data_IF_391974876192
#
_entry.id   IF_391974876192
#
_cell.length_a   1.000
_cell.length_b   1.000
_cell.length_c   1.000
_cell.angle_alpha   90.00
_cell.angle_beta   90.00
_cell.angle_gamma   90.00
#
_symmetry.space_group_name_H-M   'P 1'
#
loop_
_entity.id
_entity.type
_entity.pdbx_description
1 polymer ?
#
# COMPACT_ATOMS: atom_id res chain seq x y z
N UNK A 1 -0.23 22.37 -58.99
CA UNK A 1 0.16 23.64 -59.02
C UNK A 1 0.23 24.03 -57.62
N UNK A 2 1.54 24.33 -56.85
CA UNK A 2 1.41 24.85 -55.57
C UNK A 2 0.88 24.61 -54.27
N UNK A 3 0.60 23.56 -54.17
CA UNK A 3 0.90 23.90 -51.99
C UNK A 3 1.39 25.06 -51.10
N UNK A 4 1.10 25.80 -50.99
CA UNK A 4 1.94 26.84 -50.06
C UNK A 4 1.74 26.13 -48.72
N UNK A 5 2.39 24.87 -48.35
CA UNK A 5 2.28 25.50 -46.82
C UNK A 5 3.06 26.37 -46.52
N UNK A 6 1.99 27.37 -45.87
CA UNK A 6 2.88 28.52 -45.00
C UNK A 6 3.00 27.66 -43.76
N UNK A 7 4.22 28.10 -43.22
CA UNK A 7 4.62 27.83 -42.18
C UNK A 7 3.92 28.58 -40.84
N UNK A 8 3.89 28.64 -40.33
CA UNK A 8 3.23 28.87 -39.26
C UNK A 8 3.63 28.90 -37.81
N UNK A 9 4.63 29.52 -37.43
CA UNK A 9 5.49 29.31 -36.24
C UNK A 9 4.58 28.71 -34.86
N UNK A 10 3.38 29.85 -34.31
CA UNK A 10 2.64 29.30 -33.41
C UNK A 10 1.04 29.79 -33.61
N UNK A 11 0.22 29.50 -32.33
CA UNK A 11 -1.28 29.25 -32.52
C UNK A 11 -1.54 30.66 -33.17
N UNK A 12 -0.97 31.83 -32.07
CA UNK A 12 -1.10 32.93 -32.01
C UNK A 12 -1.29 33.76 -33.58
N UNK A 13 -0.22 33.64 -34.53
CA UNK A 13 0.45 33.75 -36.15
C UNK A 13 -1.17 33.47 -36.36
N UNK A 14 -1.44 31.90 -36.19
CA UNK A 14 -2.25 31.28 -37.32
C UNK A 14 -4.06 31.84 -37.09
N UNK A 15 -4.37 32.17 -35.82
CA UNK A 15 -5.63 32.73 -35.57
C UNK A 15 -5.58 34.26 -36.33
N UNK A 16 -4.65 35.15 -35.81
CA UNK A 16 -4.57 36.27 -36.38
C UNK A 16 -4.59 36.00 -38.38
N UNK A 17 -4.12 35.46 -38.35
CA UNK A 17 -4.30 35.23 -40.36
C UNK A 17 -5.46 34.80 -40.38
N UNK A 18 -6.00 33.49 -39.74
CA UNK A 18 -7.35 33.16 -40.55
C UNK A 18 -8.89 34.23 -40.27
N UNK A 19 -8.23 35.13 -39.33
CA UNK A 19 -9.26 35.95 -39.16
C UNK A 19 -9.23 37.47 -39.97
N UNK A 20 -7.50 37.49 -40.67
CA UNK A 20 -7.42 38.31 -41.90
C UNK A 20 -8.21 38.22 -43.13
N UNK A 21 -7.96 36.71 -43.33
CA UNK A 21 -8.33 36.22 -44.75
C UNK A 21 -9.66 36.18 -44.50
N UNK A 22 -10.60 36.00 -43.80
CA UNK A 22 -12.02 36.79 -43.63
C UNK A 22 -12.36 38.09 -43.58
N UNK A 23 -11.16 38.75 -43.95
CA UNK A 23 -11.91 40.01 -43.85
C UNK A 23 -12.41 40.96 -42.68
N UNK A 24 -11.80 39.98 -41.71
CA UNK A 24 -12.41 40.85 -40.38
C UNK A 24 -11.07 41.24 -39.31
N UNK A 25 -11.96 42.72 -38.66
CA UNK A 25 -10.80 43.41 -37.79
C UNK A 25 -11.31 42.90 -36.45
N UNK A 26 -10.32 42.87 -35.33
CA UNK A 26 -10.35 42.46 -34.02
C UNK A 26 -11.92 42.46 -33.17
N UNK A 27 -12.01 43.96 -33.19
CA UNK A 27 -13.81 44.46 -32.84
C UNK A 27 -14.92 43.91 -33.77
N UNK A 28 -14.41 43.22 -34.95
CA UNK A 28 -15.29 42.57 -35.95
C UNK A 28 -15.79 41.51 -35.14
N UNK A 29 -14.95 40.28 -34.39
CA UNK A 29 -15.64 39.15 -34.37
C UNK A 29 -16.14 38.97 -33.37
N UNK A 30 -17.50 38.48 -33.48
CA UNK A 30 -18.90 38.05 -32.85
C UNK A 30 -18.66 37.59 -32.07
N UNK A 31 -19.65 38.18 -30.67
CA UNK A 31 -19.06 37.62 -29.21
C UNK A 31 -17.94 37.30 -28.62
N UNK A 32 -16.53 37.68 -29.22
CA UNK A 32 -15.16 37.16 -28.35
C UNK A 32 -14.93 39.23 -28.09
N UNK A 33 -14.56 39.62 -27.28
CA UNK A 33 -13.81 40.16 -26.79
C UNK A 33 -12.68 41.13 -27.30
N UNK A 34 -12.69 42.43 -28.04
CA UNK A 34 -11.37 42.63 -28.69
C UNK A 34 -10.03 42.38 -27.68
N UNK A 35 -9.99 42.73 -26.49
CA UNK A 35 -8.89 42.48 -26.05
C UNK A 35 -8.83 41.11 -26.00
N UNK A 36 -9.62 40.40 -25.48
CA UNK A 36 -9.39 39.06 -25.43
C UNK A 36 -8.86 38.02 -26.58
N UNK A 37 -9.00 38.25 -27.90
CA UNK A 37 -8.57 37.96 -29.15
C UNK A 37 -6.99 38.38 -29.12
N UNK A 38 -6.43 40.26 -28.81
CA UNK A 38 -5.58 40.53 -28.94
C UNK A 38 -4.63 39.61 -27.97
N UNK A 39 -4.79 39.38 -27.05
CA UNK A 39 -4.46 38.41 -25.64
C UNK A 39 -4.03 37.26 -26.60
N UNK A 40 -4.74 36.50 -27.59
CA UNK A 40 -4.56 34.95 -28.19
C UNK A 40 -4.04 35.11 -29.20
N UNK A 41 -4.05 36.32 -29.91
CA UNK A 41 -3.10 36.29 -31.14
C UNK A 41 -1.33 36.84 -31.12
N UNK A 42 -1.45 37.42 -30.18
CA UNK A 42 0.42 37.66 -29.44
C UNK A 42 0.63 36.79 -28.43
N UNK A 43 -0.14 35.43 -27.97
CA UNK A 43 0.51 34.62 -27.75
C UNK A 43 0.52 34.78 -25.67
N UNK A 44 0.19 35.57 -25.75
CA UNK A 44 -0.03 36.08 -23.90
C UNK A 44 -1.31 35.42 -23.13
N UNK A 45 -1.91 35.16 -24.05
CA UNK A 45 -2.86 33.75 -23.43
C UNK A 45 -3.40 32.76 -24.38
N UNK A 46 -4.17 31.65 -24.06
CA UNK A 46 -4.55 30.37 -24.76
C UNK A 46 -5.86 30.74 -24.76
N UNK A 47 -6.28 30.42 -26.07
CA UNK A 47 -8.20 30.06 -26.27
C UNK A 47 -8.32 28.98 -25.85
N UNK A 48 -9.62 28.39 -25.14
CA UNK A 48 -9.99 27.14 -24.76
C UNK A 48 -10.32 26.51 -25.86
N UNK A 49 -10.38 25.54 -26.03
CA UNK A 49 -11.15 24.55 -27.33
C UNK A 49 -12.01 24.91 -28.09
N UNK A 50 -13.35 25.42 -26.91
CA UNK A 50 -14.51 25.78 -27.31
C UNK A 50 -14.54 27.01 -27.77
N UNK A 51 -13.71 28.14 -27.66
CA UNK A 51 -13.34 29.47 -28.34
C UNK A 51 -12.44 29.08 -30.24
N UNK A 52 -12.17 28.21 -30.25
CA UNK A 52 -11.12 27.05 -31.34
C UNK A 52 -12.37 26.91 -32.10
N UNK A 53 -13.06 26.36 -31.98
CA UNK A 53 -14.60 25.30 -32.51
C UNK A 53 -15.17 27.09 -32.88
N UNK A 54 -15.55 28.23 -32.00
CA UNK A 54 -16.51 28.92 -32.23
C UNK A 54 -15.62 29.94 -33.32
N UNK A 55 -14.44 30.43 -33.34
CA UNK A 55 -13.73 31.15 -34.50
C UNK A 55 -13.63 30.43 -35.82
N UNK A 56 -13.14 28.78 -35.36
CA UNK A 56 -13.32 28.08 -36.67
C UNK A 56 -14.53 28.46 -37.40
N UNK A 57 -16.15 28.03 -37.11
CA UNK A 57 -17.31 28.64 -37.55
C UNK A 57 -17.04 30.06 -38.26
N UNK A 58 -16.42 30.97 -37.31
CA UNK A 58 -17.27 32.55 -37.75
C UNK A 58 -15.25 32.40 -39.24
N UNK A 59 -14.55 31.98 -39.10
CA UNK A 59 -13.73 32.09 -39.67
C UNK A 59 -13.66 31.32 -41.17
N UNK A 60 -14.72 30.46 -40.99
CA UNK A 60 -14.57 29.54 -42.20
C UNK A 60 -13.61 28.76 -42.20
N UNK A 61 -12.96 28.15 -41.10
CA UNK A 61 -11.59 26.79 -41.07
C UNK A 61 -12.35 25.86 -40.48
N UNK A 62 -11.68 25.17 -41.38
CA UNK A 62 -11.33 23.93 -40.41
C UNK A 62 -10.78 23.99 -39.24
N UNK A 63 -11.34 23.40 -37.67
CA UNK A 63 -10.78 23.41 -36.44
C UNK A 63 -9.39 22.60 -36.15
N UNK A 64 -9.70 21.48 -37.38
CA UNK A 64 -8.33 20.85 -37.02
C UNK A 64 -6.99 21.11 -37.55
N UNK A 65 -7.27 22.32 -38.27
CA UNK A 65 -6.04 23.29 -38.97
C UNK A 65 -5.03 23.98 -37.60
N UNK A 66 -5.67 23.94 -36.69
CA UNK A 66 -5.31 24.71 -35.41
C UNK A 66 -4.45 23.42 -33.88
N UNK A 67 -5.13 22.43 -34.54
CA UNK A 67 -4.59 21.06 -33.50
C UNK A 67 -3.24 21.24 -33.39
N UNK A 68 -2.14 20.83 -34.63
CA UNK A 68 -0.72 21.23 -34.54
C UNK A 68 -0.23 22.27 -33.63
N UNK A 69 -0.61 23.39 -33.22
CA UNK A 69 -0.21 24.41 -31.83
C UNK A 69 -1.08 24.27 -30.51
N UNK A 70 -1.50 22.62 -30.73
CA UNK A 70 -2.17 22.54 -29.21
C UNK A 70 -1.63 21.25 -28.87
N UNK A 71 -0.68 20.69 -29.39
CA UNK A 71 0.01 19.72 -29.12
C UNK A 71 1.72 20.09 -28.50
N UNK A 72 1.80 20.29 -27.61
CA UNK A 72 3.10 19.59 -26.82
C UNK A 72 2.75 18.16 -26.59
N UNK A 73 3.59 17.03 -26.85
CA UNK A 73 3.35 15.85 -26.32
C UNK A 73 3.21 15.93 -24.54
N UNK A 74 2.36 15.55 -24.04
CA UNK A 74 2.35 15.58 -22.53
C UNK A 74 3.67 14.97 -21.77
N UNK A 75 3.95 14.07 -22.66
CA UNK A 75 5.39 13.05 -22.41
C UNK A 75 6.58 14.14 -22.66
N UNK A 76 6.64 15.31 -23.38
CA UNK A 76 7.87 16.29 -22.89
C UNK A 76 7.74 16.96 -21.99
N UNK A 77 6.76 16.98 -21.18
CA UNK A 77 6.95 17.20 -19.56
C UNK A 77 7.63 16.19 -18.38
N UNK A 78 9.17 16.90 -18.66
CA UNK A 78 9.77 15.64 -17.91
C UNK A 78 8.81 15.47 -15.78
N UNK A 79 8.25 15.94 -15.55
CA UNK A 79 6.95 15.64 -14.40
C UNK A 79 5.72 14.89 -14.97
N UNK A 80 5.60 14.69 -16.13
CA UNK A 80 4.32 13.86 -16.59
C UNK A 80 4.70 12.55 -17.42
N UNK A 81 5.82 12.61 -18.04
CA UNK A 81 6.70 11.24 -18.80
C UNK A 81 6.88 10.55 -17.45
N UNK A 82 8.03 11.04 -16.05
CA UNK A 82 7.76 10.24 -15.02
C UNK A 82 6.30 9.62 -14.29
N UNK A 83 5.52 10.42 -14.42
CA UNK A 83 3.50 10.16 -14.16
C UNK A 83 3.17 8.89 -14.77
N UNK A 84 3.68 9.21 -15.88
CA UNK A 84 3.41 8.00 -17.44
C UNK A 84 4.18 6.88 -16.59
N UNK A 85 5.20 6.69 -16.82
CA UNK A 85 6.18 5.91 -16.72
C UNK A 85 6.24 5.33 -15.39
N UNK A 86 5.50 5.82 -14.16
CA UNK A 86 4.96 5.15 -12.88
C UNK A 86 3.72 4.66 -13.42
N UNK A 87 2.71 4.99 -13.99
CA UNK A 87 1.52 4.21 -14.34
C UNK A 87 1.30 3.14 -15.19
N UNK A 88 2.63 3.37 -16.15
CA UNK A 88 3.09 1.88 -17.05
C UNK A 88 3.67 0.74 -16.19
N UNK A 89 4.15 1.43 -14.52
CA UNK A 89 4.38 0.38 -13.70
C UNK A 89 3.82 -0.57 -12.51
N UNK A 90 2.04 0.44 -13.16
CA UNK A 90 1.44 -0.11 -11.69
C UNK A 90 1.49 0.53 -10.44
N UNK A 91 2.97 1.56 -10.33
CA UNK A 91 2.81 2.16 -9.27
C UNK A 91 2.42 3.07 -8.96
N UNK A 92 0.91 3.41 -8.83
CA UNK A 92 -0.28 3.98 -8.71
C UNK A 92 0.01 5.13 -7.70
N UNK A 93 0.86 4.60 -6.61
CA UNK A 93 1.17 5.40 -5.05
C UNK A 93 1.65 6.87 -5.64
N UNK A 94 2.82 6.47 -6.63
CA UNK A 94 3.72 7.43 -6.93
C UNK A 94 2.72 8.58 -8.05
N UNK A 95 2.50 7.93 -8.83
CA UNK A 95 1.35 8.52 -9.64
C UNK A 95 0.35 9.84 -8.71
N UNK A 96 -0.18 9.03 -7.53
CA UNK A 96 -1.36 9.63 -7.23
C UNK A 96 -0.20 11.17 -6.28
N UNK A 97 0.84 10.74 -5.59
CA UNK A 97 1.74 11.52 -4.71
C UNK A 97 2.24 12.92 -5.45
N UNK A 98 2.54 12.45 -6.14
CA UNK A 98 3.67 13.42 -7.35
C UNK A 98 2.76 14.15 -8.54
N UNK A 99 1.47 13.38 -8.77
CA UNK A 99 0.62 14.38 -9.45
C UNK A 99 -0.51 14.94 -9.57
N UNK A 100 -0.58 14.60 -7.51
CA UNK A 100 -1.65 15.72 -6.86
C UNK A 100 -0.26 17.14 -7.04
N UNK A 101 0.97 16.88 -6.72
CA UNK A 101 1.59 17.89 -6.54
C UNK A 101 2.04 18.65 -7.75
N UNK A 102 1.84 18.07 -8.60
CA UNK A 102 2.20 18.81 -10.01
C UNK A 102 0.46 19.35 -10.20
N UNK A 103 -0.04 19.26 -9.93
CA UNK A 103 -1.46 20.13 -10.07
C UNK A 103 -1.36 20.82 -9.57
N UNK A 104 -1.10 20.98 -7.89
CA UNK A 104 -1.36 21.53 -7.12
C UNK A 104 -0.44 23.29 -7.31
N UNK A 105 0.94 22.98 -7.53
CA UNK A 105 1.90 23.31 -7.89
C UNK A 105 2.48 24.32 -9.56
N UNK A 106 1.44 23.56 -10.23
CA UNK A 106 1.22 24.02 -11.89
C UNK A 106 -0.41 24.65 -12.34
N UNK A 107 -1.37 25.02 -11.72
CA UNK A 107 -2.93 25.20 -11.72
C UNK A 107 -2.84 25.97 -12.65
N UNK A 108 -1.64 27.04 -13.04
CA UNK A 108 -1.95 27.99 -14.30
C UNK A 108 -0.85 28.28 -14.98
N UNK A 109 0.60 27.27 -14.97
CA UNK A 109 1.80 27.59 -15.14
C UNK A 109 2.35 25.95 -16.42
N UNK A 110 1.23 25.37 -16.23
CA UNK A 110 1.68 24.09 -17.44
C UNK A 110 0.75 24.29 -18.73
N UNK A 111 0.79 23.87 -19.80
CA UNK A 111 -0.14 23.69 -20.80
C UNK A 111 -1.40 22.61 -20.34
N UNK A 112 -2.39 23.07 -21.00
CA UNK A 112 -3.56 22.07 -20.86
C UNK A 112 -3.34 20.63 -20.64
N UNK A 113 -2.70 20.40 -21.91
CA UNK A 113 -2.84 19.32 -22.50
C UNK A 113 -2.20 18.25 -21.32
N UNK A 114 -0.78 18.92 -20.66
CA UNK A 114 -0.25 18.13 -19.47
C UNK A 114 -1.02 18.33 -18.58
N UNK A 115 -1.73 19.17 -18.21
CA UNK A 115 -2.16 19.56 -16.63
C UNK A 115 -3.68 17.97 -16.80
N UNK A 116 -4.45 17.84 -17.57
CA UNK A 116 -5.75 17.46 -18.15
C UNK A 116 -5.01 15.77 -18.41
N UNK A 117 -3.70 15.73 -18.19
CA UNK A 117 -3.17 14.20 -18.49
C UNK A 117 -3.04 13.79 -16.94
N UNK A 118 -2.20 14.62 -16.19
CA UNK A 118 -2.03 14.68 -15.00
C UNK A 118 -3.39 14.17 -14.34
N UNK A 119 -4.41 14.90 -14.38
CA UNK A 119 -5.51 15.11 -14.11
C UNK A 119 -6.43 13.58 -14.21
N UNK A 120 -5.94 12.87 -15.86
CA UNK A 120 -6.63 11.54 -15.85
C UNK A 120 -5.70 10.07 -15.35
N UNK A 121 -4.44 10.93 -15.15
CA UNK A 121 -3.35 9.58 -14.52
C UNK A 121 -3.95 9.61 -13.07
N UNK A 122 -4.40 10.31 -12.38
CA UNK A 122 -4.94 10.67 -10.72
C UNK A 122 -5.99 10.05 -10.94
N UNK A 123 -7.06 10.12 -12.14
CA UNK A 123 -8.34 9.64 -12.15
C UNK A 123 -8.37 7.91 -12.23
N UNK A 124 -7.31 7.44 -13.39
CA UNK A 124 -6.86 6.24 -13.04
C UNK A 124 -6.49 5.48 -11.81
N UNK A 125 -5.85 6.53 -10.95
CA UNK A 125 -5.07 5.81 -9.72
C UNK A 125 -6.04 5.84 -8.54
N UNK A 126 -7.13 6.67 -8.73
CA UNK A 126 -7.70 6.47 -8.01
C UNK A 126 -8.91 5.30 -8.50
N UNK A 127 -9.44 4.83 -10.06
CA UNK A 127 -9.66 3.75 -10.18
C UNK A 127 -9.44 2.54 -9.79
N UNK A 128 -8.26 2.72 -9.88
CA UNK A 128 -7.41 1.78 -10.05
C UNK A 128 -7.07 1.28 -8.28
N UNK A 129 -7.32 2.40 -7.17
CA UNK A 129 -6.73 2.45 -6.15
C UNK A 129 -7.81 3.28 -5.20
N UNK A 130 -9.39 2.98 -5.03
CA UNK A 130 -10.25 3.60 -4.50
C UNK A 130 -9.58 4.57 -3.32
N UNK A 131 -9.46 4.00 -2.56
CA UNK A 131 -9.11 4.51 -1.25
C UNK A 131 -8.36 6.02 -1.56
N UNK A 132 -7.42 6.19 -2.67
CA UNK A 132 -6.19 7.06 -2.65
C UNK A 132 -7.33 8.66 -2.88
N UNK A 133 -9.24 8.38 -3.36
CA UNK A 133 -10.04 9.31 -3.43
C UNK A 133 -9.81 10.09 -2.05
N UNK A 134 -9.97 9.33 -0.92
CA UNK A 134 -9.76 9.32 0.63
C UNK A 134 -8.85 10.16 0.74
N UNK A 135 -7.52 10.19 0.36
CA UNK A 135 -6.69 11.17 0.81
C UNK A 135 -6.72 12.76 0.36
N UNK A 136 -7.42 13.23 -0.79
CA UNK A 136 -7.74 14.26 -1.06
C UNK A 136 -8.08 15.04 0.09
N UNK A 137 -8.85 14.57 1.18
CA UNK A 137 -9.46 15.53 2.25
C UNK A 137 -9.11 15.90 3.58
N UNK A 138 -7.74 15.11 3.64
CA UNK A 138 -7.16 14.99 4.99
C UNK A 138 -5.47 15.21 5.04
N UNK A 139 -5.60 15.96 6.13
CA UNK A 139 -4.10 16.51 7.04
C UNK A 139 -3.77 16.40 8.37
N UNK A 140 -4.43 15.57 9.03
CA UNK A 140 -3.83 15.12 9.85
C UNK A 140 -3.44 13.66 10.25
N UNK A 141 -2.46 13.18 11.21
CA UNK A 141 -2.36 12.13 11.23
C UNK A 141 -3.38 11.04 11.58
N UNK A 142 -4.41 11.68 12.15
CA UNK A 142 -5.65 10.39 12.79
C UNK A 142 -6.18 10.09 11.59
N UNK A 143 -6.45 11.39 10.58
CA UNK A 143 -6.93 11.16 9.45
C UNK A 143 -6.47 10.28 8.04
N UNK A 144 -4.85 10.28 8.14
CA UNK A 144 -4.10 9.20 7.48
C UNK A 144 -4.18 7.93 8.12
N UNK A 145 -4.70 7.74 9.16
CA UNK A 145 -5.05 6.48 10.31
C UNK A 145 -5.83 5.94 9.89
N UNK A 146 -7.21 6.74 9.54
CA UNK A 146 -8.28 6.11 8.81
C UNK A 146 -8.00 5.50 7.51
N UNK A 147 -7.85 6.63 6.99
CA UNK A 147 -7.05 5.73 5.31
C UNK A 147 -6.71 5.03 5.69
N UNK A 148 -5.45 4.28 5.96
CA UNK A 148 -5.05 3.14 6.72
C UNK A 148 -5.91 2.19 6.85
N UNK A 149 -7.08 2.04 7.99
CA UNK A 149 -7.87 1.23 7.95
C UNK A 149 -8.81 1.15 6.98
N UNK A 150 -9.41 2.33 6.31
CA UNK A 150 -10.02 1.89 4.68
C UNK A 150 -9.43 0.50 3.88
N UNK A 151 -7.92 1.24 3.96
CA UNK A 151 -6.94 0.30 2.89
C UNK A 151 -7.19 -1.11 3.21
N UNK A 152 -6.87 -1.32 4.62
CA UNK A 152 -6.97 -2.81 5.22
C UNK A 152 -8.08 -3.10 5.00
N UNK A 153 -9.51 -2.79 5.31
CA UNK A 153 -10.65 -3.16 5.28
C UNK A 153 -11.25 -3.69 3.50
N UNK A 154 -10.75 -2.95 3.16
CA UNK A 154 -10.55 -2.84 0.81
C UNK A 154 -9.78 -4.18 0.45
N UNK A 155 -8.97 -4.89 1.83
CA UNK A 155 -8.13 -6.06 1.42
C UNK A 155 -6.88 -5.51 0.30
N UNK A 156 -6.00 -3.95 0.65
CA UNK A 156 -5.36 -4.07 0.05
C UNK A 156 -4.16 -4.82 0.54
N UNK A 157 -2.84 -4.67 -0.66
CA UNK A 157 -1.87 -5.82 0.23
C UNK A 157 -0.78 -5.53 1.13
N UNK A 158 -0.02 -6.08 1.43
CA UNK A 158 0.59 -6.00 2.72
C UNK A 158 1.79 -4.94 2.37
N UNK A 159 2.24 -5.26 1.29
CA UNK A 159 2.75 -4.04 1.01
C UNK A 159 2.64 -2.88 0.78
N UNK A 160 1.43 -2.58 0.37
CA UNK A 160 1.10 -0.92 -0.08
C UNK A 160 0.75 -0.52 1.23
N UNK A 161 0.18 -1.12 2.27
CA UNK A 161 0.18 -0.60 3.90
C UNK A 161 1.48 -0.53 4.33
N UNK A 162 2.73 -1.17 3.91
CA UNK A 162 3.87 -1.12 4.27
C UNK A 162 4.79 0.43 4.27
N UNK A 163 4.24 0.34 2.39
CA UNK A 163 4.72 1.85 1.85
C UNK A 163 3.78 2.85 2.77
N UNK A 164 2.53 2.87 3.01
CA UNK A 164 1.81 4.03 3.37
C UNK A 164 2.51 4.35 4.83
N UNK A 165 2.64 3.30 5.90
CA UNK A 165 3.47 3.35 6.86
C UNK A 165 4.52 3.92 7.38
N UNK A 166 5.71 3.69 6.34
CA UNK A 166 6.78 4.22 5.99
C UNK A 166 6.71 5.93 5.55
N UNK A 167 5.86 5.86 4.76
CA UNK A 167 5.59 7.75 4.52
C UNK A 167 5.08 8.36 5.55
N UNK A 168 4.07 8.05 6.21
CA UNK A 168 3.64 8.62 7.61
C UNK A 168 5.05 8.55 8.59
N UNK A 169 5.69 7.37 9.00
CA UNK A 169 6.62 8.13 9.86
C UNK A 169 7.64 8.81 9.05
N UNK A 170 7.93 9.14 7.63
CA UNK A 170 8.68 10.23 7.52
C UNK A 170 7.89 11.50 7.71
N UNK A 171 6.43 11.51 7.54
CA UNK A 171 5.95 13.11 7.27
C UNK A 171 5.44 13.22 8.72
N UNK A 172 5.25 12.84 9.92
CA UNK A 172 4.33 13.25 10.86
C UNK A 172 5.69 12.77 11.98
N UNK A 173 5.52 13.68 12.75
CA UNK A 173 6.72 14.46 14.03
C UNK A 173 6.20 12.73 15.08
N UNK A 174 7.12 12.48 14.93
CA UNK A 174 7.54 11.68 16.33
C UNK A 174 6.81 12.20 17.59
N UNK A 175 6.62 13.27 18.06
CA UNK A 175 6.31 13.38 19.25
C UNK A 175 4.24 13.63 19.66
N UNK A 176 3.86 13.22 17.78
CA UNK A 176 2.59 12.85 18.12
C UNK A 176 2.26 12.06 18.47
N UNK A 177 0.70 12.17 19.85
CA UNK A 177 0.30 11.11 20.38
C UNK A 177 0.38 9.74 19.64
N UNK A 178 -0.26 9.76 18.39
CA UNK A 178 -0.60 8.40 18.20
C UNK A 178 0.66 7.77 17.07
N UNK A 179 1.56 8.46 16.81
CA UNK A 179 2.76 7.82 16.08
C UNK A 179 2.93 6.17 16.52
N UNK A 180 2.79 5.95 17.49
CA UNK A 180 2.86 4.74 18.19
C UNK A 180 2.42 3.67 17.44
N UNK A 181 0.82 4.18 16.72
CA UNK A 181 -0.12 3.39 16.04
C UNK A 181 0.37 3.16 14.22
N UNK A 182 1.42 4.32 13.96
CA UNK A 182 2.49 4.23 13.11
C UNK A 182 3.22 3.44 12.84
N UNK A 183 4.15 3.18 14.28
CA UNK A 183 5.48 2.30 14.42
C UNK A 183 4.73 0.90 14.29
N UNK A 184 3.86 0.83 15.47
CA UNK A 184 3.39 -1.08 15.26
C UNK A 184 2.48 -1.34 13.70
N UNK A 185 1.74 -0.53 13.91
CA UNK A 185 1.09 -0.92 11.62
C UNK A 185 2.26 -1.43 11.18
N UNK A 186 3.66 -0.06 11.06
CA UNK A 186 4.61 -0.59 10.34
C UNK A 186 5.03 -1.89 10.70
N UNK A 187 4.96 -2.25 11.74
CA UNK A 187 5.70 -3.38 12.39
C UNK A 187 4.95 -4.71 11.56
N UNK A 188 3.56 -4.74 12.00
CA UNK A 188 2.42 -5.42 11.82
C UNK A 188 2.43 -5.91 9.95
N UNK A 189 2.49 -5.03 9.29
CA UNK A 189 2.98 -4.88 7.68
C UNK A 189 3.85 -4.94 7.16
N UNK A 190 5.17 -5.02 7.70
CA UNK A 190 6.70 -5.79 7.63
C UNK A 190 6.52 -7.14 7.91
N UNK A 191 5.83 -7.39 8.67
CA UNK A 191 5.72 -8.73 9.10
C UNK A 191 4.68 -9.09 8.14
N UNK A 192 3.92 -9.24 7.59
CA UNK A 192 3.31 -9.99 7.02
C UNK A 192 3.71 -10.18 5.77
N UNK A 193 4.26 -8.95 5.03
CA UNK A 193 5.68 -8.93 4.07
C UNK A 193 6.57 -10.52 4.32
N UNK A 194 6.69 -10.91 5.04
CA UNK A 194 7.38 -11.74 5.58
C UNK A 194 9.13 -11.20 5.41
N UNK A 195 9.19 -9.99 5.62
CA UNK A 195 10.36 -9.13 5.83
C UNK A 195 10.62 -9.17 7.64
N UNK A 196 11.11 -10.12 8.09
CA UNK A 196 11.70 -10.30 9.35
C UNK A 196 12.34 -9.07 9.84
N UNK A 197 13.99 -8.85 9.34
CA UNK A 197 14.44 -8.26 9.83
C UNK A 197 13.99 -6.30 10.05
N UNK A 198 13.33 -6.33 8.47
CA UNK A 198 12.22 -4.95 8.58
C UNK A 198 11.24 -4.92 10.05
N UNK A 199 10.63 -5.68 10.27
CA UNK A 199 9.44 -5.85 10.79
C UNK A 199 10.24 -5.50 12.40
N UNK A 200 11.14 -6.51 12.54
CA UNK A 200 11.74 -6.41 14.38
C UNK A 200 12.43 -4.43 14.09
N UNK A 201 12.92 -3.85 12.97
CA UNK A 201 13.48 -2.56 12.82
C UNK A 201 12.43 -1.41 13.92
N UNK A 202 11.26 -1.86 12.94
CA UNK A 202 10.12 -1.36 13.17
C UNK A 202 9.52 -1.42 14.82
N UNK A 203 9.70 -2.83 15.47
CA UNK A 203 9.04 -2.83 16.99
C UNK A 203 10.39 -2.54 18.04
N UNK A 204 11.51 -2.05 17.24
CA UNK A 204 12.57 -2.00 18.42
C UNK A 204 12.60 -0.33 17.99
N UNK A 205 12.39 0.30 16.75
CA UNK A 205 11.60 2.10 16.96
C UNK A 205 10.05 2.36 17.92
N UNK A 206 9.24 1.32 18.19
CA UNK A 206 7.96 1.63 18.71
C UNK A 206 8.31 1.24 20.29
N UNK A 207 9.18 0.19 20.49
CA UNK A 207 9.47 0.11 21.68
C UNK A 207 10.19 0.89 22.79
N UNK A 208 10.96 1.80 21.79
CA UNK A 208 11.85 2.90 21.88
C UNK A 208 11.39 4.47 22.57
N UNK A 209 10.19 4.27 21.55
CA UNK A 209 9.51 5.46 21.39
C UNK A 209 8.45 5.25 22.70
N UNK A 210 8.09 4.61 22.70
CA UNK A 210 6.89 3.99 24.17
C UNK A 210 7.92 4.06 25.30
N UNK A 211 8.73 3.82 25.46
CA UNK A 211 9.62 3.85 26.56
C UNK A 211 9.72 5.20 27.02
N UNK A 212 10.42 6.45 25.72
CA UNK A 212 10.88 7.55 25.70
C UNK A 212 9.00 8.38 25.88
N UNK A 213 7.96 7.95 25.94
CA UNK A 213 6.53 8.76 25.99
C UNK A 213 5.75 8.48 27.36
N UNK A 214 6.54 7.51 27.88
CA UNK A 214 6.38 6.68 29.44
C UNK A 214 4.96 5.75 29.00
N UNK A 215 4.75 5.45 27.77
CA UNK A 215 3.55 3.80 27.30
C UNK A 215 3.82 2.90 27.38
N UNK A 216 4.31 2.37 29.18
CA UNK A 216 4.77 1.21 29.82
C UNK A 216 3.68 0.18 29.48
N UNK A 217 2.37 1.07 29.54
CA UNK A 217 1.37 -0.26 29.12
C UNK A 217 1.59 -1.17 27.80
N UNK A 218 2.05 -0.45 26.77
CA UNK A 218 2.27 -0.91 25.47
C UNK A 218 3.80 -1.35 25.71
N UNK A 219 4.40 -1.42 26.57
CA UNK A 219 6.08 -2.02 26.37
C UNK A 219 5.85 -3.78 26.45
N UNK A 220 4.81 -4.15 27.18
CA UNK A 220 5.07 -5.59 27.00
C UNK A 220 4.27 -6.45 25.95
N UNK A 221 3.59 -5.43 25.30
CA UNK A 221 2.73 -6.07 23.63
C UNK A 221 4.03 -6.34 22.96
N UNK A 222 4.58 -5.03 22.88
CA UNK A 222 5.62 -4.96 21.95
C UNK A 222 7.01 -5.72 21.84
N UNK A 223 7.38 -5.99 23.27
CA UNK A 223 8.54 -7.00 23.48
C UNK A 223 8.48 -8.16 23.47
N UNK A 224 6.69 -8.72 23.57
CA UNK A 224 6.17 -10.04 23.60
C UNK A 224 6.32 -10.63 21.90
N UNK A 225 5.79 -8.91 20.96
CA UNK A 225 6.36 -9.19 19.42
C UNK A 225 7.17 -9.45 18.89
N UNK A 226 8.23 -8.74 19.81
CA UNK A 226 9.48 -8.97 18.90
C UNK A 226 10.58 -10.10 19.57
N UNK A 227 10.01 -11.06 20.79
CA UNK A 227 10.28 -12.34 21.12
C UNK A 227 10.06 -13.40 20.00
N UNK A 228 9.08 -13.09 19.74
CA UNK A 228 8.13 -13.96 18.96
C UNK A 228 9.06 -14.02 17.57
N UNK A 229 9.32 -12.92 17.14
CA UNK A 229 9.83 -12.44 15.54
C UNK A 229 11.41 -12.86 15.87
N UNK A 230 11.88 -12.66 16.62
CA UNK A 230 13.03 -13.17 17.18
C UNK A 230 13.62 -14.75 16.65
N UNK A 231 12.27 -15.23 17.13
CA UNK A 231 12.34 -16.76 17.78
C UNK A 231 12.46 -17.43 16.20
N UNK A 232 11.58 -16.59 15.43
CA UNK A 232 11.54 -17.34 13.49
C UNK A 232 13.10 -17.14 12.83
N UNK A 233 13.87 -16.82 13.57
CA UNK A 233 15.45 -15.64 13.03
C UNK A 233 16.54 -16.76 13.66
N UNK A 234 16.63 -16.98 14.63
CA UNK A 234 17.80 -17.81 15.39
C UNK A 234 16.74 -18.24 16.19
N UNK A 235 18.23 -19.64 16.87
CA UNK A 235 17.65 -20.85 17.72
C UNK A 235 17.97 -19.47 19.30
N UNK A 236 16.98 -19.06 19.71
CA UNK A 236 17.19 -18.15 21.11
C UNK A 236 17.55 -19.12 22.21
N UNK A 237 18.98 -18.84 22.02
CA UNK A 237 19.13 -19.39 23.78
C UNK A 237 19.01 -18.37 25.30
N UNK A 238 18.53 -19.34 25.81
CA UNK A 238 18.35 -18.32 26.99
C UNK A 238 17.46 -17.98 27.45
N UNK A 239 15.74 -17.51 26.94
CA UNK A 239 15.25 -16.85 27.50
C UNK A 239 14.08 -18.04 28.69
N UNK A 240 13.71 -17.39 30.01
CA UNK A 240 12.96 -18.04 30.46
C UNK A 240 11.79 -18.12 30.39
N UNK A 241 11.15 -19.08 30.21
CA UNK A 241 9.67 -19.42 30.17
C UNK A 241 9.08 -18.72 30.90
N UNK A 242 9.33 -18.99 32.38
CA UNK A 242 8.89 -18.84 33.74
C UNK A 242 8.64 -17.02 33.75
N UNK A 243 9.83 -16.55 33.25
CA UNK A 243 10.01 -14.76 33.77
C UNK A 243 8.76 -14.36 33.47
N UNK A 244 8.19 -14.40 32.17
CA UNK A 244 7.25 -13.88 31.13
C UNK A 244 5.53 -13.68 31.51
N UNK A 245 5.45 -13.22 32.96
CA UNK A 245 4.38 -13.23 33.33
C UNK A 245 3.34 -12.51 32.20
N UNK A 246 2.51 -12.84 31.45
CA UNK A 246 1.48 -12.12 30.28
C UNK A 246 0.68 -11.05 31.31
N UNK A 247 0.34 -10.09 30.82
CA UNK A 247 -0.29 -9.03 31.32
C UNK A 247 -1.70 -9.13 30.87
N UNK A 248 -1.58 -9.11 29.66
CA UNK A 248 -3.20 -9.69 28.67
C UNK A 248 -2.87 -10.61 27.93
N UNK A 249 -3.99 -11.13 27.14
CA UNK A 249 -3.91 -12.33 25.97
C UNK A 249 -2.86 -12.40 25.04
N UNK A 250 -2.48 -11.27 24.29
CA UNK A 250 -2.11 -10.64 23.17
C UNK A 250 -0.53 -11.00 23.82
N UNK A 251 -0.29 -10.58 24.75
CA UNK A 251 0.98 -10.49 25.38
C UNK A 251 1.53 -12.29 25.16
N UNK A 252 0.38 -13.21 26.22
CA UNK A 252 -0.07 -14.56 26.55
C UNK A 252 0.91 -14.77 24.89
N UNK A 253 0.02 -14.96 23.69
CA UNK A 253 0.04 -15.80 22.82
C UNK A 253 1.27 -15.23 22.28
N UNK A 254 1.98 -14.39 21.87
CA UNK A 254 3.24 -14.02 20.90
C UNK A 254 4.17 -14.92 21.90
N UNK A 255 4.36 -14.86 23.46
CA UNK A 255 4.97 -15.48 23.80
C UNK A 255 4.69 -16.83 23.89
N UNK A 256 3.56 -17.39 24.07
CA UNK A 256 3.45 -19.27 23.92
C UNK A 256 3.99 -19.35 21.98
N UNK A 257 3.49 -18.43 21.48
CA UNK A 257 4.12 -18.85 19.72
C UNK A 257 5.55 -19.12 19.91
N UNK A 258 6.45 -18.03 20.44
CA UNK A 258 7.68 -17.58 19.99
C UNK A 258 8.48 -19.04 21.28
N UNK A 259 7.79 -19.45 22.07
CA UNK A 259 8.62 -20.76 22.78
C UNK A 259 8.04 -22.17 21.80
N UNK A 260 6.64 -22.07 21.83
CA UNK A 260 6.30 -23.02 20.32
C UNK A 260 7.11 -23.50 19.63
N UNK A 261 7.79 -22.55 18.63
CA UNK A 261 8.45 -21.92 18.02
C UNK A 261 10.17 -22.87 17.90
N UNK A 262 10.58 -22.03 19.05
CA UNK A 262 11.71 -22.81 19.61
C UNK A 262 11.77 -24.11 19.97
N UNK A 263 10.91 -24.91 20.77
CA UNK A 263 10.61 -25.99 21.70
C UNK A 263 10.55 -27.03 20.28
N UNK A 264 10.02 -26.56 19.20
CA UNK A 264 10.26 -27.10 17.73
C UNK A 264 11.20 -27.46 17.10
N UNK A 265 11.77 -26.07 16.65
CA UNK A 265 13.04 -26.16 15.98
C UNK A 265 14.43 -27.06 16.85
N UNK A 266 14.30 -26.65 17.86
CA UNK A 266 15.16 -27.88 18.84
C UNK A 266 14.67 -29.00 19.39
N UNK A 267 13.79 -29.85 18.68
CA UNK A 267 13.17 -30.67 19.01
C UNK A 267 13.07 -31.07 20.54
N UNK A 268 12.58 -30.27 21.19
CA UNK A 268 12.30 -30.28 22.45
C UNK A 268 11.27 -30.69 23.19
N UNK A 269 10.57 -32.04 22.94
CA UNK A 269 9.50 -32.42 23.32
C UNK A 269 8.96 -32.17 24.78
N UNK A 270 10.31 -31.95 25.69
CA UNK A 270 10.00 -31.70 27.01
C UNK A 270 9.61 -30.36 27.46
N UNK A 271 10.23 -29.62 27.15
CA UNK A 271 9.71 -28.35 27.15
C UNK A 271 8.64 -28.22 26.67
N UNK A 272 8.30 -28.52 25.23
CA UNK A 272 6.82 -28.66 24.56
C UNK A 272 5.94 -28.92 25.57
N UNK A 273 5.88 -29.86 26.36
CA UNK A 273 4.60 -30.59 27.30
C UNK A 273 4.30 -29.24 28.30
N UNK A 274 5.73 -28.87 28.93
CA UNK A 274 6.12 -28.12 30.35
C UNK A 274 5.10 -26.53 29.67
N UNK A 275 5.16 -26.42 28.58
CA UNK A 275 4.76 -24.92 27.46
C UNK A 275 3.41 -25.03 27.95
N UNK A 276 2.77 -26.27 27.06
CA UNK A 276 1.59 -26.79 27.23
C UNK A 276 0.53 -26.11 28.48
N UNK A 277 0.90 -26.84 29.39
CA UNK A 277 0.45 -26.72 31.30
C UNK A 277 0.41 -25.09 31.30
N UNK A 278 1.69 -24.58 31.05
CA UNK A 278 2.06 -23.42 31.21
C UNK A 278 1.19 -22.83 30.86
N UNK A 279 0.55 -22.89 29.11
CA UNK A 279 0.29 -21.99 28.38
C UNK A 279 -1.49 -22.16 29.21
N UNK A 280 -2.04 -23.13 29.40
CA UNK A 280 -3.58 -23.40 29.93
C UNK A 280 -3.51 -22.92 30.68
N UNK A 281 -2.33 -22.95 32.01
CA UNK A 281 -2.94 -22.24 33.88
C UNK A 281 -2.50 -21.14 33.29
N UNK A 282 -2.22 -20.43 32.36
CA UNK A 282 -1.96 -18.99 32.21
C UNK A 282 -2.81 -18.24 31.70
N UNK A 283 -3.79 -19.08 30.85
CA UNK A 283 -4.73 -18.63 30.30
C UNK A 283 -5.80 -17.25 30.94
N UNK A 284 -5.98 -16.40 30.67
CA UNK A 284 -6.81 -15.75 31.46
C UNK A 284 -8.22 -14.62 30.95
N UNK A 285 -8.39 -15.38 29.90
CA UNK A 285 -9.48 -15.26 29.02
C UNK A 285 -10.81 -16.52 29.92
N UNK A 286 -11.86 -15.86 29.84
CA UNK A 286 -13.15 -17.30 30.01
C UNK A 286 -13.96 -17.16 27.92
N UNK A 287 -12.74 -16.45 27.17
CA UNK A 287 -13.28 -17.17 25.90
C UNK A 287 -12.35 -18.14 25.55
N UNK A 288 -12.50 -19.44 24.98
CA UNK A 288 -11.32 -20.10 24.39
C UNK A 288 -10.28 -19.95 23.94
N UNK A 289 -9.41 -20.47 24.94
CA UNK A 289 -7.90 -20.52 24.07
C UNK A 289 -7.56 -20.44 21.98
N UNK A 290 -6.82 -19.34 21.57
CA UNK A 290 -6.37 -19.27 20.48
C UNK A 290 -6.31 -20.70 20.15
N UNK A 291 -6.29 -21.52 18.47
CA UNK A 291 -5.80 -22.54 18.12
C UNK A 291 -4.71 -22.85 18.20
N UNK A 292 -3.82 -21.59 18.46
CA UNK A 292 -2.21 -21.99 17.85
C UNK A 292 -1.85 -23.18 18.81
N UNK A 293 -2.22 -23.54 20.12
CA UNK A 293 -1.82 -25.15 20.89
C UNK A 293 -2.33 -26.09 19.95
N UNK A 294 -3.77 -26.37 19.15
CA UNK A 294 -3.78 -27.08 18.63
C UNK A 294 -3.08 -26.93 16.90
N UNK A 295 -2.53 -25.93 16.40
CA UNK A 295 -1.43 -25.93 15.66
C UNK A 295 -0.17 -26.82 15.45
N UNK A 296 0.01 -26.34 16.93
CA UNK A 296 1.38 -26.95 16.79
C UNK A 296 1.54 -28.49 17.72
N UNK A 297 0.18 -29.11 18.37
CA UNK A 297 0.24 -30.53 18.60
C UNK A 297 0.49 -31.19 17.29
N UNK A 298 -0.39 -31.05 16.44
CA UNK A 298 -1.14 -31.30 14.98
C UNK A 298 1.01 -31.31 14.59
N UNK A 299 1.44 -30.36 14.52
CA UNK A 299 3.04 -30.25 13.95
C UNK A 299 3.96 -31.20 14.63
N UNK A 300 3.52 -31.69 16.16
CA UNK A 300 4.74 -32.49 16.96
C UNK A 300 4.05 -33.74 16.67
N UNK A 301 2.90 -33.65 16.37
CA UNK A 301 2.18 -35.18 15.74
C UNK A 301 2.82 -35.93 14.66
N UNK A 302 3.19 -35.14 13.37
CA UNK A 302 3.49 -34.96 11.91
C UNK A 302 4.92 -35.10 12.38
N UNK A 303 5.74 -34.81 13.28
CA UNK A 303 6.96 -34.58 13.26
C UNK A 303 7.76 -36.25 14.15
N UNK A 304 6.89 -36.47 14.70
CA UNK A 304 7.69 -37.28 15.79
C UNK A 304 6.34 -38.81 15.50
N UNK A 305 5.12 -38.46 14.39
CA UNK A 305 4.55 -40.00 14.29
C UNK A 305 4.34 -39.91 13.28
N UNK A 306 4.80 -38.89 11.73
CA UNK A 306 4.51 -38.93 10.67
C UNK A 306 2.96 -38.94 10.05
N UNK A 307 2.19 -38.37 11.09
CA UNK A 307 0.69 -38.64 10.79
C UNK A 307 0.74 -37.00 10.46
N UNK A 308 0.20 -36.74 9.39
CA UNK A 308 -0.26 -35.48 8.51
C UNK A 308 -1.95 -35.03 8.58
N UNK A 309 -2.63 -36.14 9.14
CA UNK A 309 -4.04 -35.77 9.14
C UNK A 309 -4.52 -34.54 9.91
N UNK A 310 -3.66 -34.72 11.16
CA UNK A 310 -4.17 -33.85 12.24
C UNK A 310 -3.93 -32.32 11.85
N UNK A 311 -2.91 -32.41 11.28
CA UNK A 311 -2.52 -30.88 10.33
C UNK A 311 -3.03 -30.94 9.25
N UNK A 312 -3.30 -31.16 8.28
CA UNK A 312 -4.20 -31.20 7.04
C UNK A 312 -5.83 -30.70 7.56
N UNK A 313 -6.21 -31.32 9.38
CA UNK A 313 -7.74 -31.32 9.67
C UNK A 313 -7.75 -29.86 10.16
N UNK A 314 -6.35 -29.34 10.54
CA UNK A 314 -6.50 -28.13 11.32
C UNK A 314 -6.43 -26.96 10.33
N UNK A 315 -5.56 -27.17 8.76
CA UNK A 315 -5.78 -26.47 8.39
C UNK A 315 -7.21 -26.67 7.16
N UNK A 316 -7.67 -27.28 7.00
CA UNK A 316 -8.98 -27.63 6.52
C UNK A 316 -10.21 -27.29 7.33
N UNK A 317 -10.35 -27.32 8.84
CA UNK A 317 -11.34 -26.43 9.66
C UNK A 317 -10.82 -24.91 9.52
N UNK A 318 -9.21 -24.25 9.57
CA UNK A 318 -9.48 -23.12 9.76
C UNK A 318 -9.26 -22.31 8.48
N UNK A 319 -9.66 -23.25 6.83
CA UNK A 319 -10.13 -22.53 5.93
C UNK A 319 -11.35 -22.79 5.43
N UNK A 320 -12.27 -23.25 6.20
CA UNK A 320 -13.61 -23.49 6.37
C UNK A 320 -14.30 -22.42 7.48
N UNK A 321 -13.70 -22.42 8.84
CA UNK A 321 -14.72 -21.92 9.99
C UNK A 321 -13.70 -20.71 10.68
N UNK A 322 -12.48 -21.12 10.35
CA UNK A 322 -11.45 -20.29 10.95
C UNK A 322 -11.07 -18.85 10.64
N UNK A 323 -11.53 -18.41 9.62
CA UNK A 323 -11.79 -17.13 8.77
C UNK A 323 -12.79 -16.28 9.37
N UNK A 324 -14.08 -17.07 10.01
CA UNK A 324 -14.87 -16.22 10.30
C UNK A 324 -14.62 -16.19 11.97
N UNK A 325 -14.47 -16.95 12.76
CA UNK A 325 -14.32 -17.24 13.91
C UNK A 325 -13.23 -16.06 14.57
N UNK A 326 -11.90 -15.68 13.62
CA UNK A 326 -10.79 -15.39 13.86
C UNK A 326 -10.17 -14.30 13.12
N UNK A 327 -11.50 -13.78 12.42
CA UNK A 327 -11.10 -12.63 11.27
C UNK A 327 -9.66 -11.63 11.80
N UNK A 328 -9.88 -11.62 13.25
CA UNK A 328 -8.32 -10.48 13.37
C UNK A 328 -6.80 -10.85 13.55
N UNK A 329 -6.96 -12.12 13.60
CA UNK A 329 -5.63 -13.09 13.96
C UNK A 329 -5.53 -14.12 12.67
N UNK A 330 -6.30 -13.79 11.79
CA UNK A 330 -6.20 -14.77 10.95
C UNK A 330 -4.69 -14.98 10.08
N UNK A 331 -3.72 -14.01 10.31
CA UNK A 331 -2.94 -13.72 9.59
C UNK A 331 -1.23 -14.94 10.01
N UNK A 332 -1.75 -15.33 11.50
CA UNK A 332 -0.35 -15.34 12.07
C UNK A 332 -0.51 -16.93 12.54
N UNK A 333 -1.40 -17.51 12.31
CA UNK A 333 -1.73 -18.91 12.51
C UNK A 333 -1.69 -19.62 11.41
N UNK A 334 -1.95 -19.07 10.39
CA UNK A 334 -1.71 -19.51 8.82
C UNK A 334 -0.17 -19.65 8.57
N UNK A 335 0.02 -18.35 9.06
CA UNK A 335 1.73 -18.16 8.71
C UNK A 335 2.47 -19.51 9.58
N UNK A 336 2.19 -19.20 10.50
CA UNK A 336 3.16 -20.48 11.31
C UNK A 336 2.95 -21.71 10.98
N UNK A 337 1.37 -22.12 10.47
CA UNK A 337 1.37 -23.20 9.96
C UNK A 337 2.72 -23.41 8.48
N UNK A 338 2.17 -22.07 7.85
CA UNK A 338 3.22 -22.36 6.36
C UNK A 338 4.69 -22.29 7.21
N UNK A 339 5.61 -21.67 7.82
CA UNK A 339 6.72 -22.11 8.09
C UNK A 339 6.88 -23.46 8.53
N UNK A 340 6.04 -23.93 9.05
CA UNK A 340 5.97 -25.66 9.44
C UNK A 340 5.98 -26.17 8.18
N UNK A 341 5.43 -26.18 7.32
CA UNK A 341 5.64 -26.82 5.61
C UNK A 341 6.30 -26.22 4.87
N UNK A 342 7.10 -25.02 5.03
CA UNK A 342 8.48 -24.81 4.24
C UNK A 342 9.41 -25.61 4.65
N UNK A 343 9.27 -25.76 6.14
CA UNK A 343 10.36 -27.10 6.48
C UNK A 343 9.89 -28.55 6.51
N UNK A 344 8.78 -28.75 5.91
CA UNK A 344 8.43 -30.24 5.50
C UNK A 344 9.09 -30.87 4.20
N UNK A 345 9.41 -32.41 4.39
CA UNK A 345 9.74 -32.55 2.97
C UNK A 345 8.25 -33.37 2.59
N UNK A 346 7.10 -33.36 3.61
CA UNK A 346 6.19 -34.46 3.37
C UNK A 346 4.79 -34.04 1.84
N UNK A 347 4.68 -34.93 0.84
CA UNK A 347 4.07 -34.46 -0.47
C UNK A 347 2.88 -33.82 -0.10
N UNK A 348 1.84 -33.95 1.04
CA UNK A 348 0.79 -33.27 1.37
C UNK A 348 1.09 -31.65 1.18
N UNK A 349 2.34 -31.32 1.77
CA UNK A 349 2.51 -30.10 1.96
C UNK A 349 2.95 -29.38 0.77
N UNK A 350 3.29 -29.77 -0.50
CA UNK A 350 3.26 -29.08 -2.03
C UNK A 350 2.13 -28.96 -2.38
N UNK A 351 0.68 -29.47 -2.17
CA UNK A 351 -0.17 -29.08 -2.56
C UNK A 351 -0.88 -27.58 -1.74
N UNK A 352 -0.04 -27.65 -0.24
CA UNK A 352 -0.45 -26.63 0.62
C UNK A 352 0.05 -25.30 -0.09
N UNK A 353 1.51 -25.41 -0.24
CA UNK A 353 2.50 -24.70 -0.70
C UNK A 353 1.76 -23.76 -2.12
N UNK A 354 1.44 -24.93 -2.78
CA UNK A 354 0.72 -24.04 -3.93
C UNK A 354 -0.59 -23.46 -3.53
N UNK A 355 -1.39 -23.70 -2.67
CA UNK A 355 -2.76 -23.10 -2.50
C UNK A 355 -2.25 -21.74 -1.70
N UNK A 356 -1.33 -21.85 -0.72
CA UNK A 356 -0.57 -20.53 -0.53
C UNK A 356 -0.12 -19.66 -1.55
N UNK A 357 1.24 -19.93 -2.32
CA UNK A 357 1.31 -19.47 -3.63
C UNK A 357 -0.05 -18.75 -4.66
N UNK A 358 -0.86 -19.59 -4.52
CA UNK A 358 -2.65 -18.62 -4.70
C UNK A 358 -3.41 -18.01 -4.31
N UNK A 359 -3.02 -17.97 -3.28
CA UNK A 359 -3.86 -17.37 -2.21
C UNK A 359 -2.88 -15.81 -2.46
N UNK A 360 -1.60 -15.84 -2.15
CA UNK A 360 -0.90 -14.80 -1.95
C UNK A 360 -1.04 -13.92 -3.24
N UNK A 361 -0.90 -14.73 -4.34
CA UNK A 361 -1.30 -14.31 -6.04
C UNK A 361 -2.56 -13.40 -6.11
N UNK A 362 -3.24 -14.51 -5.55
CA UNK A 362 -5.10 -13.71 -5.72
C UNK A 362 -5.10 -12.65 -4.96
N UNK A 363 -4.51 -12.44 -3.39
CA UNK A 363 -4.95 -11.51 -2.50
C UNK A 363 -3.15 -10.16 -3.07
N UNK A 364 -2.37 -10.44 -3.83
CA UNK A 364 -1.57 -9.74 -3.91
C UNK A 364 -0.37 -8.91 -2.76
N UNK A 365 -0.78 -10.23 -1.89
CA UNK A 365 0.17 -10.41 -0.68
C UNK A 365 1.69 -11.01 -1.04
N UNK A 366 2.78 -10.43 -0.81
CA UNK A 366 4.02 -11.30 -0.41
C UNK A 366 3.83 -11.51 0.78
N UNK A 367 4.69 -12.82 0.98
CA UNK A 367 4.41 -13.87 2.38
C UNK A 367 6.00 -14.39 2.50
N UNK A 368 5.68 -14.83 4.11
CA UNK A 368 7.25 -15.55 4.50
C UNK A 368 7.22 -16.91 3.78
N UNK A 369 6.57 -17.28 2.77
CA UNK A 369 7.23 -18.61 1.51
C UNK A 369 7.62 -17.80 0.85
N UNK A 370 7.68 -16.51 0.11
CA UNK A 370 8.11 -16.10 -1.33
C UNK A 370 9.81 -15.92 -0.52
N UNK A 371 10.59 -15.89 0.62
CA UNK A 371 11.36 -15.52 1.02
C UNK A 371 12.50 -16.36 1.06
N UNK A 372 11.53 -17.90 1.61
CA UNK A 372 12.54 -19.29 1.69
C UNK A 372 12.47 -20.13 0.44
#
# INVERSE_FOLDING_TARGET
MARYYTEWTTLGQALKQARLSRGLRQNQVPGIAQSTLANWESGRRWPKWSDILRLSEIYRVDPTSFTPFFTPDAGQFVGVRHLEEAARMGDWATVWQEGYRFLRRHRQKVPLAAYSRVEQLLAQAISAQPWLGLIRQQQTLENELQVAAAMHNLGLGSQTLLHWFERLADQYDAQHPSYLKVLNNGALYAEKTGNLPCALEWVDRAISWAKAHQQWDRVPELEAMAFRLQSYQQGIAGHDMYAAVPVNTFVHEDVCIGFAWRCWNDNNVREWEELKKWAVRTWMDESPMPPWLTLWEAAWAWRHKQEPQPLQDWVGWWLQDGRNLWQAHWDWYLRDAMLLAGKSEHPAFAVWQHWWAHYLHRHQEEGWLTVL
#
